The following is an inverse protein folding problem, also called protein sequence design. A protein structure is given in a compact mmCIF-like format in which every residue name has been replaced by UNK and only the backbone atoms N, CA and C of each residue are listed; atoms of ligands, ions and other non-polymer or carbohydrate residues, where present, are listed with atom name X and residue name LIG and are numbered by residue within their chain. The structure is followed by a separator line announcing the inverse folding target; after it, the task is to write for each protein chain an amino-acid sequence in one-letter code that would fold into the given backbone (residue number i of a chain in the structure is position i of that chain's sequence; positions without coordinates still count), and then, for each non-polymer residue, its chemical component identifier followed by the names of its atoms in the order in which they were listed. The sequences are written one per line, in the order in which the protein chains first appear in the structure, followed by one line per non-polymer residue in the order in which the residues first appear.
data_IF_637768354349
#
_entry.id   IF_637768354349
#
_cell.length_a   1.000
_cell.length_b   1.000
_cell.length_c   1.000
_cell.angle_alpha   90.00
_cell.angle_beta   90.00
_cell.angle_gamma   90.00
#
_symmetry.space_group_name_H-M   'P 1'
#
loop_
_entity.id
_entity.type
_entity.pdbx_description
1 polymer ?
#
# COMPACT_ATOMS: atom_id res chain seq x y z
N UNK A 1 -28.89 21.24 54.50
CA UNK A 1 -28.03 20.22 54.23
C UNK A 1 -28.58 20.09 52.51
N UNK A 2 -28.95 19.44 52.38
CA UNK A 2 -29.56 18.72 51.27
C UNK A 2 -29.24 20.03 49.64
N UNK A 3 -29.64 20.89 49.64
CA UNK A 3 -29.82 22.09 48.86
C UNK A 3 -28.02 22.68 48.97
N UNK A 4 -27.49 22.35 49.84
CA UNK A 4 -25.87 23.10 49.40
C UNK A 4 -24.83 22.16 49.03
N UNK A 5 -25.45 20.92 49.36
CA UNK A 5 -24.90 19.17 48.79
C UNK A 5 -25.14 19.62 47.26
N UNK A 6 -26.50 20.24 47.12
CA UNK A 6 -27.15 20.22 45.18
C UNK A 6 -26.19 21.06 44.67
N UNK A 7 -26.31 22.20 45.31
CA UNK A 7 -25.28 23.71 44.51
C UNK A 7 -24.14 23.06 44.36
N UNK A 8 -23.35 22.54 45.46
CA UNK A 8 -22.09 22.08 45.36
C UNK A 8 -21.70 21.15 44.46
N UNK A 9 -22.60 19.61 44.34
CA UNK A 9 -22.58 18.87 43.54
C UNK A 9 -22.41 19.23 41.57
N UNK A 10 -23.36 20.61 41.58
CA UNK A 10 -23.90 21.37 40.07
C UNK A 10 -22.12 22.32 40.15
N UNK A 11 -22.19 22.51 40.87
CA UNK A 11 -20.78 23.45 40.67
C UNK A 11 -19.74 22.74 40.65
N UNK A 12 -19.06 21.26 41.09
CA UNK A 12 -18.54 20.66 41.11
C UNK A 12 -18.84 19.76 39.78
N UNK A 13 -19.93 19.63 39.13
CA UNK A 13 -20.12 19.31 37.53
C UNK A 13 -19.75 20.11 37.06
N UNK A 14 -19.96 21.42 36.94
CA UNK A 14 -19.82 22.63 36.18
C UNK A 14 -18.24 22.77 36.09
N UNK A 15 -17.33 22.78 37.44
CA UNK A 15 -15.91 22.97 36.67
C UNK A 15 -15.22 22.07 36.50
N UNK A 16 -15.66 20.66 37.07
CA UNK A 16 -15.08 19.67 35.73
C UNK A 16 -15.49 19.43 34.49
N UNK A 17 -16.74 19.66 34.37
CA UNK A 17 -17.05 20.35 32.91
C UNK A 17 -16.20 21.16 31.97
N UNK A 18 -15.88 22.19 33.01
CA UNK A 18 -15.11 22.90 32.05
C UNK A 18 -13.65 23.46 32.70
N UNK A 19 -12.89 22.37 33.05
CA UNK A 19 -11.68 21.82 33.15
C UNK A 19 -11.21 21.55 33.02
N UNK A 20 -12.06 20.07 33.22
CA UNK A 20 -11.83 18.27 33.13
C UNK A 20 -12.45 17.52 32.18
N UNK A 21 -13.41 17.58 31.29
CA UNK A 21 -13.65 17.53 30.10
C UNK A 21 -12.57 16.69 29.35
N UNK A 22 -12.71 15.43 28.78
CA UNK A 22 -11.83 15.38 27.86
C UNK A 22 -11.80 16.27 26.58
N UNK A 23 -13.57 16.06 25.89
CA UNK A 23 -13.96 17.17 24.66
C UNK A 23 -12.57 18.28 24.51
N UNK A 24 -12.70 19.41 26.08
CA UNK A 24 -11.58 20.19 25.94
C UNK A 24 -10.48 20.48 26.21
N UNK A 25 -10.14 19.37 26.90
CA UNK A 25 -8.61 18.77 26.51
C UNK A 25 -8.18 18.40 25.07
N UNK A 26 -9.19 17.82 24.47
CA UNK A 26 -8.59 17.29 23.08
C UNK A 26 -8.41 19.03 22.44
N UNK A 27 -9.45 19.64 22.31
CA UNK A 27 -9.62 20.94 21.64
C UNK A 27 -8.33 21.80 22.09
N UNK A 28 -7.91 21.58 23.25
CA UNK A 28 -6.47 22.30 23.96
C UNK A 28 -5.11 21.78 23.10
N UNK A 29 -5.70 20.48 23.27
CA UNK A 29 -3.81 19.56 22.84
C UNK A 29 -3.62 19.92 21.42
N UNK A 30 -4.65 19.80 20.74
CA UNK A 30 -4.83 19.95 19.43
C UNK A 30 -5.33 21.84 18.70
N UNK A 31 -4.81 22.59 19.49
CA UNK A 31 -4.84 23.47 18.73
C UNK A 31 -4.00 24.25 18.03
N UNK A 32 -3.99 24.81 17.05
CA UNK A 32 -2.72 25.66 16.21
C UNK A 32 -1.25 25.57 16.86
N UNK A 33 -2.08 26.41 17.35
CA UNK A 33 -0.24 27.38 18.60
C UNK A 33 0.07 26.14 19.66
N UNK A 34 -0.53 25.15 19.62
CA UNK A 34 0.01 24.01 20.09
C UNK A 34 0.85 22.90 19.43
N UNK A 35 0.24 23.08 18.52
CA UNK A 35 0.82 21.36 17.11
C UNK A 35 1.68 22.45 16.35
N UNK A 36 1.70 23.63 16.32
CA UNK A 36 3.15 24.34 15.33
C UNK A 36 4.37 24.42 16.13
N UNK A 37 3.92 24.95 17.58
CA UNK A 37 5.11 25.01 18.86
C UNK A 37 5.61 23.73 18.65
N UNK A 38 4.89 22.71 18.57
CA UNK A 38 5.09 21.21 18.93
C UNK A 38 6.42 20.81 17.52
N UNK A 39 5.67 20.98 16.39
CA UNK A 39 6.23 20.66 15.56
C UNK A 39 8.12 21.71 15.38
N UNK A 40 8.09 22.81 15.86
CA UNK A 40 9.13 23.59 15.98
C UNK A 40 9.75 22.55 16.63
N UNK A 41 9.56 22.48 17.92
CA UNK A 41 10.29 21.92 18.82
C UNK A 41 10.78 20.47 18.27
N UNK A 42 9.78 19.65 17.46
CA UNK A 42 10.27 18.48 17.22
C UNK A 42 11.24 18.48 16.09
N UNK A 43 11.31 19.61 15.38
CA UNK A 43 12.15 19.72 14.13
C UNK A 43 13.55 20.16 14.63
N UNK A 44 13.54 20.23 15.68
CA UNK A 44 14.83 20.80 16.41
C UNK A 44 15.37 19.78 17.15
N UNK A 45 14.62 18.89 17.47
CA UNK A 45 15.27 17.53 18.20
C UNK A 45 16.08 16.43 16.63
N UNK A 46 14.88 16.41 15.84
CA UNK A 46 15.65 15.79 14.57
C UNK A 46 16.46 16.57 14.23
N UNK A 47 16.53 17.75 13.83
CA UNK A 47 17.62 18.34 13.14
C UNK A 47 18.85 18.12 14.03
N UNK A 48 19.06 17.83 15.27
CA UNK A 48 20.27 17.55 15.80
C UNK A 48 20.80 16.00 15.69
N UNK A 49 19.58 15.17 15.59
CA UNK A 49 19.84 13.97 15.24
C UNK A 49 20.54 13.64 13.94
N UNK A 50 19.77 14.41 12.53
CA UNK A 50 20.45 14.51 11.40
C UNK A 50 21.65 14.75 10.71
N UNK A 51 22.07 16.40 12.25
CA UNK A 51 23.28 16.79 12.22
C UNK A 51 24.31 15.67 12.53
N UNK A 52 23.83 14.72 13.58
CA UNK A 52 24.92 13.79 15.07
C UNK A 52 24.95 12.68 13.44
N UNK A 53 23.90 11.90 12.93
CA UNK A 53 24.32 11.16 11.27
C UNK A 53 24.93 11.47 10.49
N UNK A 54 24.65 12.54 9.89
CA UNK A 54 25.93 13.26 8.78
C UNK A 54 27.31 13.50 9.52
N UNK A 55 27.82 13.63 10.57
CA UNK A 55 28.91 13.58 11.13
C UNK A 55 29.39 12.07 11.06
N UNK A 56 28.59 11.11 11.56
CA UNK A 56 28.91 9.92 11.56
C UNK A 56 29.14 9.16 9.88
N UNK A 57 28.21 10.11 9.18
CA UNK A 57 28.53 9.41 7.69
C UNK A 57 30.05 10.19 7.36
N UNK A 58 29.81 10.95 7.79
CA UNK A 58 31.35 12.09 7.07
C UNK A 58 32.89 11.36 7.81
N UNK A 59 32.76 10.82 8.62
CA UNK A 59 33.55 10.12 9.50
C UNK A 59 34.19 8.83 8.64
N UNK A 60 34.64 9.25 7.32
CA UNK A 60 34.81 7.98 6.44
C UNK A 60 36.02 6.99 6.69
N UNK A 61 36.93 7.79 7.47
CA UNK A 61 38.13 7.05 8.15
C UNK A 61 38.08 6.33 9.00
N UNK A 62 37.23 6.46 9.87
CA UNK A 62 37.19 5.22 10.83
C UNK A 62 36.26 3.81 10.69
N UNK A 63 35.18 4.02 9.58
CA UNK A 63 34.47 2.88 9.53
C UNK A 63 33.93 2.57 7.81
N UNK A 64 34.23 1.35 7.69
CA UNK A 64 33.36 1.03 6.35
C UNK A 64 31.85 1.20 6.82
N UNK A 65 31.21 1.67 5.82
CA UNK A 65 29.75 2.26 6.19
C UNK A 65 28.72 1.23 5.55
N UNK A 66 28.07 0.29 6.03
CA UNK A 66 27.05 -0.44 4.71
C UNK A 66 26.44 1.10 3.88
N UNK A 67 25.63 0.74 3.00
CA UNK A 67 24.72 0.93 1.89
C UNK A 67 23.53 1.63 2.53
N UNK A 68 22.75 0.83 3.74
CA UNK A 68 21.87 0.93 4.72
C UNK A 68 21.95 2.53 5.49
N UNK A 69 23.18 2.44 5.57
CA UNK A 69 23.56 3.31 6.72
C UNK A 69 23.24 4.93 6.79
N UNK A 70 23.44 4.67 4.80
CA UNK A 70 22.68 6.19 4.63
C UNK A 70 21.19 6.85 4.44
N UNK A 71 20.51 5.45 5.04
CA UNK A 71 19.32 5.98 5.27
C UNK A 71 18.98 6.31 6.91
N UNK A 72 18.27 7.72 6.66
CA UNK A 72 17.93 8.35 7.59
C UNK A 72 16.59 7.92 8.79
N UNK A 73 16.55 7.14 10.11
CA UNK A 73 15.67 7.20 11.08
C UNK A 73 15.50 8.05 12.09
N UNK A 74 14.79 8.88 12.56
CA UNK A 74 14.49 9.10 13.77
C UNK A 74 14.84 8.54 14.78
N UNK A 75 15.55 8.81 15.99
CA UNK A 75 15.16 7.99 17.35
C UNK A 75 14.23 8.85 18.15
N UNK A 76 14.11 9.91 17.89
CA UNK A 76 13.27 10.98 18.72
C UNK A 76 11.79 10.22 17.93
N UNK A 77 10.77 9.61 19.48
CA UNK A 77 9.07 9.55 18.92
C UNK A 77 8.38 10.66 19.61
N UNK A 78 8.60 11.87 20.03
CA UNK A 78 8.05 12.47 20.96
C UNK A 78 8.58 13.08 21.32
N UNK A 79 8.32 14.91 21.96
CA UNK A 79 8.55 15.26 22.91
C UNK A 79 8.49 15.22 24.75
N UNK A 80 9.33 15.13 25.27
CA UNK A 80 8.68 15.32 26.92
C UNK A 80 9.63 16.59 27.28
N UNK A 81 8.62 17.17 28.51
CA UNK A 81 7.29 16.37 28.59
C UNK A 81 6.34 17.40 28.09
N UNK A 82 4.57 16.46 28.26
CA UNK A 82 3.92 16.44 27.43
C UNK A 82 3.77 16.34 26.32
N UNK A 83 4.02 15.61 25.46
CA UNK A 83 3.81 15.21 24.33
C UNK A 83 2.37 15.07 23.57
N UNK A 84 2.02 15.54 22.56
CA UNK A 84 0.74 15.39 22.10
C UNK A 84 -0.10 13.79 21.58
N UNK A 85 1.16 13.49 20.94
CA UNK A 85 0.73 11.89 20.63
C UNK A 85 -0.02 11.15 21.95
N UNK A 86 1.40 11.52 22.87
CA UNK A 86 0.91 10.13 23.80
C UNK A 86 -0.59 10.70 24.74
N UNK A 87 -0.69 12.24 24.51
CA UNK A 87 -2.10 12.92 25.05
C UNK A 87 -3.16 11.88 24.41
N UNK A 88 -3.28 12.14 23.28
CA UNK A 88 -4.05 11.62 22.31
C UNK A 88 -4.35 10.18 22.55
N UNK A 89 -2.89 9.40 22.86
CA UNK A 89 -3.17 7.34 22.74
C UNK A 89 -3.98 7.43 24.05
N UNK A 90 -3.41 8.49 25.50
CA UNK A 90 -3.88 8.11 26.32
C UNK A 90 -5.87 8.41 26.35
N UNK A 91 -6.29 9.49 25.26
CA UNK A 91 -7.16 9.70 25.43
C UNK A 91 -8.06 8.87 24.66
N UNK A 92 -7.48 8.10 23.47
CA UNK A 92 -8.61 7.41 22.78
C UNK A 92 -8.74 5.50 23.47
N UNK A 93 -7.28 5.40 24.27
CA UNK A 93 -6.86 4.35 25.34
C UNK A 93 -8.68 4.11 26.31
N UNK A 94 -8.52 5.18 27.05
CA UNK A 94 -9.41 5.02 27.94
C UNK A 94 -11.29 5.36 27.40
N UNK A 95 -11.08 5.98 26.01
CA UNK A 95 -12.34 5.87 25.25
C UNK A 95 -12.82 4.83 24.95
N UNK A 96 -11.82 3.75 24.62
CA UNK A 96 -11.93 2.62 24.01
C UNK A 96 -12.18 1.53 25.51
N UNK A 97 -11.80 1.74 26.39
CA UNK A 97 -11.69 1.11 27.73
C UNK A 97 -12.94 1.18 28.65
N UNK A 98 -13.42 2.44 28.59
CA UNK A 98 -14.57 2.90 29.24
C UNK A 98 -15.99 2.66 28.04
N UNK A 99 -15.82 2.67 27.31
CA UNK A 99 -17.08 2.53 26.05
C UNK A 99 -17.33 3.88 25.50
N UNK A 100 -17.05 4.83 25.54
CA UNK A 100 -16.72 6.06 25.53
C UNK A 100 -16.98 6.14 24.08
N UNK A 101 -18.16 5.63 23.01
CA UNK A 101 -17.61 6.20 21.37
C UNK A 101 -17.41 7.49 20.85
N UNK A 102 -18.44 8.72 21.93
CA UNK A 102 -18.22 10.06 21.22
C UNK A 102 -17.00 10.42 21.32
N UNK A 103 -16.67 10.23 22.71
CA UNK A 103 -15.14 10.49 23.16
C UNK A 103 -13.66 10.47 22.31
N UNK A 104 -14.24 8.82 21.11
CA UNK A 104 -13.37 8.37 21.05
C UNK A 104 -13.22 8.76 19.43
N UNK A 105 -14.21 8.97 18.55
CA UNK A 105 -14.75 9.56 17.61
C UNK A 105 -14.13 11.03 17.45
N UNK A 106 -14.29 11.69 18.91
CA UNK A 106 -13.81 13.41 19.14
C UNK A 106 -11.83 12.89 18.72
N UNK A 107 -11.58 11.80 19.87
CA UNK A 107 -10.19 11.94 19.39
C UNK A 107 -9.72 11.55 18.01
N UNK A 108 -10.03 10.72 17.26
CA UNK A 108 -9.70 10.21 16.44
C UNK A 108 -9.82 11.22 15.25
N UNK A 109 -10.89 11.95 15.27
CA UNK A 109 -10.88 13.62 14.65
C UNK A 109 -9.45 13.73 14.71
N UNK A 110 -9.45 14.37 15.92
CA UNK A 110 -8.92 15.27 15.82
C UNK A 110 -7.26 14.65 16.07
N UNK A 111 -6.59 13.63 16.25
CA UNK A 111 -5.65 12.80 15.34
C UNK A 111 -5.27 12.77 13.95
N UNK A 112 -6.41 12.87 13.57
CA UNK A 112 -6.60 13.07 11.59
C UNK A 112 -5.93 14.19 11.43
N UNK A 113 -6.53 15.16 12.17
CA UNK A 113 -6.05 16.24 12.01
C UNK A 113 -4.47 16.86 12.45
N UNK A 114 -4.25 16.04 13.14
CA UNK A 114 -2.71 15.98 13.54
C UNK A 114 -1.88 15.31 12.59
N UNK A 115 -2.43 14.27 12.27
CA UNK A 115 -1.82 13.87 10.73
C UNK A 115 -1.10 14.69 9.52
N UNK A 116 -2.31 15.23 9.24
CA UNK A 116 -2.47 16.86 7.75
C UNK A 116 -1.56 17.44 8.46
N UNK A 117 -1.56 17.97 9.91
CA UNK A 117 -0.43 19.20 10.09
C UNK A 117 0.93 18.92 10.03
N UNK A 118 1.51 17.16 10.59
CA UNK A 118 2.75 16.85 10.33
C UNK A 118 3.17 16.36 8.70
N UNK A 119 1.71 15.92 7.77
CA UNK A 119 2.67 15.97 6.54
C UNK A 119 2.54 17.12 6.04
N UNK A 120 1.95 18.23 6.36
CA UNK A 120 2.31 19.92 5.45
C UNK A 120 3.45 19.87 6.04
N UNK A 121 3.82 19.90 7.19
CA UNK A 121 4.68 20.68 7.82
C UNK A 121 6.15 20.71 6.82
N UNK A 122 7.17 21.56 6.85
CA UNK A 122 7.99 22.14 6.12
C UNK A 122 9.07 23.16 6.99
N UNK A 123 9.95 22.32 6.93
CA UNK A 123 11.10 23.13 7.50
C UNK A 123 11.46 24.34 6.58
N UNK A 124 11.91 25.43 7.30
CA UNK A 124 12.31 26.28 6.60
C UNK A 124 13.94 26.53 5.49
N UNK A 125 14.66 25.58 5.86
CA UNK A 125 16.15 25.61 5.06
C UNK A 125 15.95 24.61 3.84
N UNK A 126 15.90 24.91 2.57
CA UNK A 126 16.10 24.32 1.27
C UNK A 126 16.42 22.67 1.31
N UNK A 127 17.51 22.43 2.02
CA UNK A 127 17.98 21.05 1.95
C UNK A 127 17.30 20.40 3.42
N UNK A 128 16.53 20.44 3.94
CA UNK A 128 15.82 19.71 5.37
C UNK A 128 15.15 18.43 4.99
N UNK A 129 15.46 17.76 4.09
CA UNK A 129 14.27 17.00 3.41
C UNK A 129 14.24 15.32 4.24
N UNK A 130 15.44 15.19 5.16
CA UNK A 130 15.46 14.17 6.31
C UNK A 130 14.54 14.90 7.24
N UNK A 131 14.27 16.42 7.62
CA UNK A 131 14.10 16.78 8.63
C UNK A 131 12.27 16.31 8.37
N UNK A 132 12.35 17.01 7.58
CA UNK A 132 10.77 16.89 6.78
C UNK A 132 10.20 14.99 6.71
N UNK A 133 11.21 13.85 6.44
CA UNK A 133 10.89 12.72 6.53
C UNK A 133 10.76 12.63 7.70
N UNK A 134 11.87 13.19 8.78
CA UNK A 134 11.96 12.44 10.38
C UNK A 134 10.29 12.77 10.54
N UNK A 135 9.93 13.98 10.54
CA UNK A 135 8.20 14.67 11.05
C UNK A 135 7.12 13.80 10.45
N UNK A 136 7.51 13.18 9.27
CA UNK A 136 6.20 12.04 8.63
C UNK A 136 6.44 11.40 9.29
N UNK A 137 7.48 10.39 9.45
CA UNK A 137 7.80 8.92 10.06
C UNK A 137 7.17 9.03 11.13
N UNK A 138 7.44 9.96 12.66
CA UNK A 138 7.22 9.35 13.48
C UNK A 138 5.33 10.02 13.94
N UNK A 139 4.68 11.00 12.37
CA UNK A 139 3.31 10.35 12.73
C UNK A 139 2.59 9.45 12.47
N UNK A 140 3.70 9.12 10.99
CA UNK A 140 3.24 7.28 10.85
C UNK A 140 3.19 6.16 12.54
N UNK A 141 4.43 6.37 12.53
CA UNK A 141 4.64 5.51 13.70
C UNK A 141 3.40 5.92 14.53
N UNK A 142 3.42 6.94 15.49
CA UNK A 142 2.46 7.00 16.49
C UNK A 142 1.04 6.72 16.00
N UNK A 143 0.57 7.30 14.37
CA UNK A 143 -0.64 7.13 14.54
C UNK A 143 -0.88 4.81 14.52
N UNK A 144 0.38 4.88 13.86
CA UNK A 144 -0.24 3.22 13.44
C UNK A 144 0.00 2.38 15.26
N UNK A 145 0.59 2.52 16.00
CA UNK A 145 0.52 2.61 17.52
C UNK A 145 -1.05 2.31 18.31
N UNK A 146 -1.37 4.06 17.91
CA UNK A 146 -2.65 4.32 18.60
C UNK A 146 -3.72 3.36 17.93
N UNK A 147 -3.78 2.70 16.32
CA UNK A 147 -4.23 2.05 15.58
C UNK A 147 -4.35 0.43 16.10
N UNK A 148 -2.76 0.09 16.56
CA UNK A 148 -2.81 -1.36 17.05
C UNK A 148 -3.29 -0.99 18.81
N UNK A 149 -3.56 -0.03 19.33
CA UNK A 149 -3.90 -0.18 20.73
C UNK A 149 -5.55 -0.46 20.23
N UNK A 150 -5.68 0.35 19.21
CA UNK A 150 -7.44 0.15 19.58
C UNK A 150 -7.92 -1.28 18.89
N UNK A 151 -7.30 -1.91 18.22
CA UNK A 151 -7.09 -3.28 18.07
C UNK A 151 -7.25 -4.26 18.50
N UNK A 152 -6.41 -4.22 19.55
CA UNK A 152 -5.88 -4.79 20.88
C UNK A 152 -6.87 -4.98 22.12
N UNK A 153 -8.11 -3.41 22.38
CA UNK A 153 -8.09 -3.31 23.29
C UNK A 153 -9.93 -3.52 23.08
N UNK A 154 -10.03 -3.19 21.91
CA UNK A 154 -11.84 -3.25 21.42
C UNK A 154 -12.06 -4.36 21.39
N UNK A 155 -12.70 -5.38 22.54
CA UNK A 155 -13.45 -6.56 22.79
C UNK A 155 -15.05 -6.43 21.74
N UNK A 156 -15.00 -5.37 21.52
CA UNK A 156 -16.68 -5.19 20.95
C UNK A 156 -16.46 -5.40 19.25
N UNK A 157 -15.63 -4.55 18.71
CA UNK A 157 -15.62 -4.53 17.20
C UNK A 157 -15.81 -3.27 17.08
N UNK A 158 -16.84 -2.14 17.56
CA UNK A 158 -17.52 -0.85 17.03
C UNK A 158 -16.63 -0.07 17.22
N UNK A 159 -15.19 -0.01 18.05
CA UNK A 159 -14.12 1.14 17.96
C UNK A 159 -13.34 1.07 16.53
N UNK A 160 -13.17 -0.31 16.37
CA UNK A 160 -12.35 -0.82 15.13
C UNK A 160 -12.97 -0.41 13.71
N UNK A 161 -14.64 -0.96 13.67
CA UNK A 161 -15.06 -0.75 12.90
C UNK A 161 -15.11 0.83 12.48
N UNK A 162 -15.41 1.42 13.66
CA UNK A 162 -15.44 3.37 13.56
C UNK A 162 -14.08 3.33 12.99
N UNK A 163 -13.11 3.13 13.69
CA UNK A 163 -11.56 3.79 13.26
C UNK A 163 -12.04 3.80 11.15
N UNK A 164 -11.81 2.15 10.65
CA UNK A 164 -11.82 1.54 9.46
C UNK A 164 -12.80 2.67 8.52
N UNK A 165 -14.00 2.83 9.11
CA UNK A 165 -14.79 3.55 8.41
C UNK A 165 -14.01 5.20 8.47
N UNK A 166 -13.83 5.75 9.72
CA UNK A 166 -13.02 7.32 9.41
C UNK A 166 -11.84 7.51 8.56
N UNK A 167 -11.06 6.43 8.66
CA UNK A 167 -9.99 6.47 7.43
C UNK A 167 -10.50 6.20 6.06
N UNK A 168 -11.46 5.57 6.21
CA UNK A 168 -12.18 5.65 4.42
C UNK A 168 -12.47 7.25 4.17
N UNK A 169 -13.98 7.56 5.02
CA UNK A 169 -14.41 9.02 5.08
C UNK A 169 -13.06 9.99 4.60
N UNK A 170 -11.93 9.99 5.48
CA UNK A 170 -10.79 10.79 5.61
C UNK A 170 -10.37 10.54 4.21
N UNK A 171 -9.95 9.75 3.33
CA UNK A 171 -9.42 9.13 2.28
C UNK A 171 -10.27 9.94 1.12
N UNK A 172 -11.75 9.79 1.59
CA UNK A 172 -12.71 10.81 0.67
C UNK A 172 -12.77 11.79 0.67
N UNK A 173 -12.21 12.68 1.67
CA UNK A 173 -12.30 14.38 1.40
C UNK A 173 -11.61 14.68 0.05
N UNK A 174 -11.66 15.88 -0.72
CA UNK A 174 -11.60 16.32 -2.19
C UNK A 174 -9.75 16.20 -2.37
N UNK A 175 -9.00 17.04 -0.77
CA UNK A 175 -7.99 17.41 -1.20
C UNK A 175 -7.15 16.16 -1.14
N UNK A 176 -7.59 14.93 -0.78
CA UNK A 176 -6.55 13.89 -0.98
C UNK A 176 -7.28 12.94 -2.20
N UNK A 177 -8.26 12.99 -2.51
CA UNK A 177 -8.89 12.00 -3.89
C UNK A 177 -8.01 13.03 -4.95
N UNK A 178 -7.66 14.10 -4.84
CA UNK A 178 -7.26 15.14 -6.15
C UNK A 178 -5.72 14.94 -6.08
N UNK A 179 -5.51 14.09 -5.05
CA UNK A 179 -3.66 13.93 -4.63
C UNK A 179 -3.69 12.32 -4.28
N UNK A 180 -3.85 11.58 -5.03
CA UNK A 180 -4.20 9.80 -4.64
C UNK A 180 -2.59 9.56 -4.08
N UNK A 181 -1.71 9.75 -4.78
CA UNK A 181 -0.42 9.32 -4.22
C UNK A 181 0.71 10.20 -3.67
N UNK A 182 0.12 11.23 -3.02
CA UNK A 182 0.49 12.21 -2.07
C UNK A 182 0.73 10.87 -0.77
N UNK A 183 2.00 11.63 0.01
CA UNK A 183 2.02 10.68 1.01
C UNK A 183 1.81 10.51 2.08
N UNK A 184 0.40 11.62 2.52
CA UNK A 184 0.00 11.17 3.16
C UNK A 184 -1.57 10.56 3.08
N UNK A 185 -1.98 10.32 1.34
CA UNK A 185 -3.14 9.54 1.18
C UNK A 185 -2.66 7.90 1.15
N UNK A 186 -0.87 7.66 0.78
CA UNK A 186 -0.60 6.63 0.79
C UNK A 186 -0.82 5.84 2.14
N UNK A 187 -0.06 6.86 2.99
CA UNK A 187 -0.07 6.43 5.04
C UNK A 187 -0.99 5.64 4.95
N UNK A 188 -2.30 7.01 5.10
CA UNK A 188 -3.82 6.25 5.48
C UNK A 188 -4.04 5.18 4.65
N UNK A 189 -3.83 5.15 3.45
CA UNK A 189 -4.79 3.83 2.74
C UNK A 189 -3.55 2.74 2.90
N UNK A 190 -2.47 2.88 3.43
CA UNK A 190 -1.59 1.63 3.93
C UNK A 190 -1.77 1.20 5.47
N UNK A 191 -2.46 2.28 6.57
CA UNK A 191 -3.43 2.34 7.82
C UNK A 191 -4.98 1.31 7.21
N UNK A 192 -5.16 1.52 6.46
CA UNK A 192 -6.77 1.37 5.84
C UNK A 192 -6.56 -0.09 5.52
N UNK A 193 -5.96 -0.90 4.86
CA UNK A 193 -5.71 -2.01 4.17
C UNK A 193 -5.42 -2.84 5.88
N UNK A 194 -4.12 -2.14 6.40
CA UNK A 194 -3.55 -3.39 7.53
C UNK A 194 -5.01 -3.31 8.32
N UNK A 195 -5.54 -2.46 8.39
CA UNK A 195 -7.03 -2.76 9.48
C UNK A 195 -7.95 -3.75 8.84
N UNK A 196 -8.43 -3.31 7.72
CA UNK A 196 -9.11 -4.43 6.42
C UNK A 196 -8.35 -5.96 7.06
N UNK A 197 -6.73 -5.80 6.61
CA UNK A 197 -6.48 -7.19 6.94
C UNK A 197 -6.58 -8.10 8.24
N UNK A 198 -6.51 -7.18 8.85
CA UNK A 198 -6.68 -7.69 10.77
C UNK A 198 -8.51 -7.94 10.72
N UNK A 199 -9.06 -7.72 10.41
CA UNK A 199 -10.98 -7.81 10.35
C UNK A 199 -11.01 -8.80 9.44
N UNK A 200 -10.52 -9.21 8.22
CA UNK A 200 -10.21 -10.44 7.86
C UNK A 200 -9.78 -11.80 8.31
N UNK A 201 -8.72 -11.54 9.35
CA UNK A 201 -8.74 -12.66 10.47
C UNK A 201 -10.06 -12.74 11.43
N UNK A 202 -10.27 -12.27 12.01
CA UNK A 202 -11.71 -12.16 12.22
C UNK A 202 -12.88 -12.28 11.75
N UNK A 203 -12.26 -12.75 10.16
CA UNK A 203 -13.70 -13.56 9.64
C UNK A 203 -14.67 -12.38 9.61
N UNK A 204 -15.13 -10.98 9.79
CA UNK A 204 -15.24 -10.22 9.39
C UNK A 204 -15.34 -10.08 7.94
N UNK A 205 -16.17 -8.94 7.23
CA UNK A 205 -15.73 -8.50 5.70
C UNK A 205 -16.67 -7.29 5.21
N UNK A 206 -17.39 -6.78 6.14
CA UNK A 206 -18.07 -5.50 5.74
C UNK A 206 -16.95 -4.32 5.79
N UNK A 207 -16.48 -4.29 6.86
CA UNK A 207 -15.26 -2.97 6.13
C UNK A 207 -14.07 -3.60 5.84
N UNK A 208 -14.03 -4.71 5.34
CA UNK A 208 -12.78 -4.94 4.19
C UNK A 208 -13.58 -4.66 3.22
N UNK A 209 -14.12 -4.74 2.54
CA UNK A 209 -15.23 -4.35 1.47
C UNK A 209 -15.26 -2.64 1.39
N UNK A 210 -15.75 -2.23 2.25
CA UNK A 210 -15.59 -0.22 2.47
C UNK A 210 -14.20 -0.21 1.90
N UNK A 211 -13.20 -0.63 2.84
CA UNK A 211 -11.77 -0.34 2.25
C UNK A 211 -11.27 -0.69 1.16
N UNK A 212 -11.76 -2.06 0.50
CA UNK A 212 -11.21 -2.22 -0.66
C UNK A 212 -12.18 -1.04 -2.08
N UNK A 213 -13.44 -0.35 -2.06
CA UNK A 213 -14.13 0.19 -2.47
C UNK A 213 -13.29 1.35 -2.19
N UNK A 214 -13.18 2.22 -1.34
CA UNK A 214 -12.03 3.02 -1.37
C UNK A 214 -10.86 3.19 -1.99
N UNK A 215 -10.31 2.21 -1.74
CA UNK A 215 -9.06 1.93 -2.47
C UNK A 215 -9.45 2.17 -3.99
N UNK A 216 -10.54 1.38 -4.57
CA UNK A 216 -10.92 1.07 -5.84
C UNK A 216 -11.05 2.52 -6.41
N UNK A 217 -12.11 3.40 -5.60
CA UNK A 217 -12.31 4.74 -6.14
C UNK A 217 -11.20 5.70 -5.98
N UNK A 218 -9.83 6.09 -5.14
CA UNK A 218 -9.33 6.63 -4.87
C UNK A 218 -8.04 6.33 -6.63
N UNK A 219 -7.83 5.37 -6.49
CA UNK A 219 -7.49 4.62 -8.14
C UNK A 219 -7.83 5.00 -9.27
N UNK A 220 -9.03 5.00 -9.39
CA UNK A 220 -10.09 5.18 -10.40
C UNK A 220 -10.28 6.77 -10.43
N UNK A 221 -10.28 7.71 -9.57
CA UNK A 221 -10.34 9.65 -9.91
C UNK A 221 -9.16 9.54 -10.20
N UNK A 222 -8.02 9.03 -9.88
CA UNK A 222 -6.48 9.31 -10.63
C UNK A 222 -5.97 9.19 -12.23
N UNK A 223 -6.94 8.22 -12.72
CA UNK A 223 -7.11 7.26 -13.77
C UNK A 223 -7.89 8.34 -14.93
N UNK A 224 -9.03 8.93 -14.15
CA UNK A 224 -10.13 9.49 -14.85
C UNK A 224 -9.45 11.18 -15.10
N UNK A 225 -8.88 11.21 -13.94
CA UNK A 225 -7.78 13.12 -14.27
C UNK A 225 -7.24 12.77 -15.19
N UNK A 226 -6.59 11.55 -15.21
CA UNK A 226 -5.61 11.71 -16.32
C UNK A 226 -5.51 11.43 -17.73
N UNK A 227 -6.67 10.60 -17.96
CA UNK A 227 -7.09 10.48 -19.11
C UNK A 227 -7.98 11.71 -19.89
N UNK A 228 -8.51 12.62 -19.22
CA UNK A 228 -9.50 13.90 -19.23
C UNK A 228 -8.11 15.22 -19.42
N UNK A 229 -6.83 15.12 -18.97
CA UNK A 229 -5.68 16.10 -18.69
C UNK A 229 -4.78 15.44 -19.66
N UNK A 230 -4.93 15.00 -20.92
CA UNK A 230 -3.87 14.24 -21.97
C UNK A 230 -3.94 15.75 -22.82
N UNK A 231 -2.22 15.73 -21.95
CA UNK A 231 -1.25 16.60 -23.31
C UNK A 231 -0.37 15.78 -23.56
N UNK A 232 0.33 15.95 -25.00
CA UNK A 232 0.61 14.78 -26.17
C UNK A 232 2.25 13.87 -25.54
N UNK A 233 2.38 14.60 -24.06
CA UNK A 233 3.80 14.33 -23.12
C UNK A 233 3.47 13.32 -22.25
N UNK A 234 2.56 13.03 -21.72
CA UNK A 234 2.13 11.93 -20.59
C UNK A 234 1.87 10.65 -20.19
N UNK A 235 2.91 10.12 -21.18
CA UNK A 235 2.72 8.33 -20.90
C UNK A 235 3.30 8.33 -19.76
N UNK A 236 4.97 8.84 -19.63
CA UNK A 236 5.52 8.81 -18.16
C UNK A 236 5.07 8.90 -17.22
N UNK A 237 3.79 9.70 -17.26
CA UNK A 237 3.22 10.57 -15.81
C UNK A 237 2.49 9.24 -15.06
N UNK A 238 1.80 8.07 -15.66
CA UNK A 238 0.87 7.20 -14.72
C UNK A 238 2.06 6.52 -13.76
N UNK A 239 3.42 6.36 -14.15
CA UNK A 239 4.13 5.68 -13.43
C UNK A 239 5.17 6.56 -12.42
N UNK A 240 4.77 8.15 -12.49
CA UNK A 240 5.11 8.71 -11.77
C UNK A 240 4.29 9.12 -10.42
N UNK A 241 3.03 8.84 -11.22
CA UNK A 241 2.40 8.97 -9.66
C UNK A 241 2.06 7.53 -8.60
N UNK A 242 2.92 6.14 -8.91
CA UNK A 242 2.89 5.35 -8.08
C UNK A 242 1.46 5.02 -7.90
N UNK A 243 0.72 4.48 -8.95
CA UNK A 243 -0.93 4.02 -8.90
C UNK A 243 -0.83 2.60 -8.78
N UNK A 244 0.56 1.65 -9.26
CA UNK A 244 1.25 0.46 -9.00
C UNK A 244 1.08 -0.10 -7.56
N UNK A 245 1.21 1.05 -6.56
CA UNK A 245 1.10 0.29 -5.25
C UNK A 245 -0.16 0.42 -4.72
N UNK A 246 -1.36 0.53 -5.26
CA UNK A 246 -3.14 0.19 -5.02
C UNK A 246 -3.01 -1.02 -5.29
N UNK A 247 -2.03 -1.84 -6.14
CA UNK A 247 -2.67 -3.11 -7.19
C UNK A 247 -1.87 -3.99 -6.00
N UNK A 248 -0.81 -3.64 -5.08
CA UNK A 248 -0.36 -4.16 -4.24
C UNK A 248 -0.88 -4.39 -2.82
N UNK A 249 -1.88 -3.11 -2.68
CA UNK A 249 -2.50 -3.15 -1.32
C UNK A 249 -4.09 -3.77 -1.55
N UNK A 250 -4.13 -4.09 -2.52
CA UNK A 250 -5.61 -4.88 -3.26
C UNK A 250 -4.97 -6.39 -3.07
N UNK A 251 -3.48 -7.15 -3.22
CA UNK A 251 -3.08 -8.38 -3.43
C UNK A 251 -2.99 -8.45 -1.90
N UNK A 252 -2.79 -7.43 -1.00
CA UNK A 252 -2.14 -7.96 -0.04
C UNK A 252 -3.72 -8.33 0.93
N UNK A 253 -4.76 -7.42 0.61
CA UNK A 253 -6.16 -7.91 0.74
C UNK A 253 -6.89 -9.31 0.53
N UNK A 254 -6.53 -9.52 -0.21
CA UNK A 254 -7.07 -10.93 -1.28
C UNK A 254 -6.43 -12.03 -1.02
N UNK A 255 -4.90 -11.76 -0.71
CA UNK A 255 -4.34 -12.93 0.07
C UNK A 255 -4.65 -13.11 1.69
N UNK A 256 -4.78 -12.29 2.01
CA UNK A 256 -5.87 -12.33 3.63
C UNK A 256 -6.78 -12.98 3.18
N UNK A 257 -7.39 -12.64 2.85
CA UNK A 257 -8.98 -12.98 2.08
C UNK A 257 -8.84 -14.57 2.03
N UNK A 258 -7.92 -15.49 0.97
CA UNK A 258 -7.49 -16.27 0.94
C UNK A 258 -7.44 -17.16 1.80
N UNK A 259 -6.14 -16.94 2.69
CA UNK A 259 -5.79 -17.54 3.81
C UNK A 259 -7.06 -17.47 4.53
N UNK A 260 -8.11 -16.37 5.32
CA UNK A 260 -9.10 -16.77 6.19
C UNK A 260 -10.46 -17.91 5.39
N UNK A 261 -9.98 -17.98 4.39
CA UNK A 261 -11.60 -18.64 3.62
C UNK A 261 -12.70 -18.16 3.21
N UNK A 262 -12.03 -16.67 2.74
CA UNK A 262 -13.07 -15.31 2.67
C UNK A 262 -12.82 -15.82 0.98
N UNK A 263 -13.34 -16.40 0.47
CA UNK A 263 -13.12 -16.60 -1.21
C UNK A 263 -13.81 -15.99 -2.42
N UNK A 264 -15.18 -15.36 -1.31
CA UNK A 264 -15.93 -14.30 -2.24
C UNK A 264 -15.41 -12.90 -2.23
N UNK A 265 -14.50 -12.69 -0.89
CA UNK A 265 -13.90 -10.99 -0.82
C UNK A 265 -12.66 -11.18 -1.52
N UNK A 266 -11.98 -12.06 -1.27
CA UNK A 266 -10.53 -12.73 -2.86
C UNK A 266 -11.37 -12.32 -4.02
N UNK A 267 -12.60 -12.96 -4.49
CA UNK A 267 -12.77 -12.88 -5.93
C UNK A 267 -13.22 -10.72 -6.37
N UNK A 268 -13.71 -10.48 -5.48
CA UNK A 268 -13.85 -8.71 -5.31
C UNK A 268 -12.82 -8.24 -5.57
N UNK A 269 -11.30 -8.89 -4.79
CA UNK A 269 -9.85 -8.15 -5.09
C UNK A 269 -9.68 -8.31 -6.75
N UNK A 270 -9.72 -9.57 -7.03
CA UNK A 270 -9.51 -9.95 -8.12
C UNK A 270 -10.58 -9.01 -9.41
N UNK A 271 -11.42 -8.93 -8.94
CA UNK A 271 -12.28 -8.01 -10.16
C UNK A 271 -12.03 -6.76 -10.00
N UNK A 272 -11.58 -5.99 -8.82
CA UNK A 272 -11.16 -4.47 -8.83
C UNK A 272 -10.20 -4.51 -9.07
N UNK A 273 -8.74 -5.60 -9.12
CA UNK A 273 -7.31 -5.73 -9.67
C UNK A 273 -7.77 -4.99 -11.31
N UNK A 274 -8.72 -6.36 -11.57
CA UNK A 274 -8.71 -6.50 -13.14
C UNK A 274 -9.37 -4.92 -14.06
N UNK A 275 -10.37 -4.40 -13.11
CA UNK A 275 -10.66 -3.20 -13.32
C UNK A 275 -9.59 -1.99 -13.93
N UNK A 276 -8.66 -2.32 -12.63
CA UNK A 276 -7.39 -1.38 -12.51
C UNK A 276 -6.59 -1.63 -14.10
N UNK A 277 -6.26 -2.65 -14.40
CA UNK A 277 -5.54 -3.60 -14.68
C UNK A 277 -6.61 -2.46 -16.45
N UNK A 278 -7.16 -2.78 -17.09
CA UNK A 278 -7.81 -2.82 -17.94
C UNK A 278 -7.94 -1.09 -17.99
N UNK A 279 -8.01 -0.52 -17.46
CA UNK A 279 -8.04 0.67 -17.07
C UNK A 279 -6.29 1.62 -17.43
N UNK A 280 -5.65 0.94 -16.78
CA UNK A 280 -4.03 1.28 -17.24
C UNK A 280 -3.72 0.96 -18.11
N UNK A 281 -3.68 -0.57 -18.85
CA UNK A 281 -3.68 -0.98 -20.30
C UNK A 281 -3.96 0.14 -21.48
N UNK A 282 -5.29 0.44 -21.22
CA UNK A 282 -6.22 1.33 -22.22
C UNK A 282 -5.29 2.35 -22.22
N UNK A 283 -4.51 3.20 -20.95
CA UNK A 283 -3.88 4.21 -20.85
C UNK A 283 -1.86 4.25 -20.94
N UNK A 284 -2.17 2.96 -21.38
CA UNK A 284 -0.64 2.38 -21.69
C UNK A 284 0.68 2.52 -20.19
N UNK A 285 -0.13 2.40 -19.30
CA UNK A 285 0.51 2.41 -18.17
C UNK A 285 1.77 1.12 -17.72
N UNK A 286 2.65 1.20 -18.11
CA UNK A 286 3.60 -0.34 -18.09
C UNK A 286 3.26 -0.82 -16.29
N UNK A 287 4.01 -0.40 -15.88
CA UNK A 287 4.23 -0.54 -14.33
C UNK A 287 3.00 -0.66 -13.36
N UNK A 288 2.18 -0.17 -13.71
CA UNK A 288 0.74 -0.50 -13.21
C UNK A 288 0.43 -1.63 -13.68
N UNK A 289 -0.21 -1.79 -15.21
CA UNK A 289 -0.39 -3.18 -15.79
C UNK A 289 0.64 -4.59 -14.97
N UNK A 290 2.05 -4.06 -14.70
CA UNK A 290 2.69 -5.07 -14.39
C UNK A 290 2.08 -5.74 -12.69
N UNK A 291 2.08 -4.60 -12.02
CA UNK A 291 1.76 -4.88 -10.76
C UNK A 291 0.14 -5.55 -10.26
N UNK A 292 -0.65 -4.98 -11.54
CA UNK A 292 -1.69 -5.78 -11.64
C UNK A 292 -1.26 -7.76 -11.79
N UNK A 293 -0.74 -7.90 -13.30
CA UNK A 293 -0.70 -9.26 -13.64
C UNK A 293 -0.35 -9.67 -12.29
N UNK A 294 1.06 -8.73 -11.62
CA UNK A 294 1.68 -9.70 -10.61
C UNK A 294 0.78 -10.19 -9.56
N UNK A 295 0.08 -9.16 -9.33
CA UNK A 295 -1.11 -9.47 -7.97
C UNK A 295 -2.33 -10.01 -8.60
N UNK A 296 -2.69 -10.52 -9.32
CA UNK A 296 -3.41 -11.48 -10.03
C UNK A 296 -3.27 -12.78 -10.26
N UNK A 297 -2.12 -13.46 -10.52
CA UNK A 297 -1.59 -13.93 -10.81
C UNK A 297 -1.12 -14.50 -9.08
N UNK A 298 -0.48 -14.08 -8.24
CA UNK A 298 -0.19 -14.23 -6.83
C UNK A 298 -1.67 -14.55 -6.35
N UNK A 299 -2.60 -13.84 -6.54
CA UNK A 299 -4.10 -14.67 -6.06
C UNK A 299 -4.34 -16.06 -6.86
N UNK A 300 -4.33 -16.14 -8.11
CA UNK A 300 -4.60 -17.39 -8.43
C UNK A 300 -3.49 -18.43 -8.04
N UNK A 301 -2.64 -18.09 -8.12
CA UNK A 301 -1.55 -19.30 -7.55
C UNK A 301 -1.74 -19.56 -6.55
N UNK A 302 -2.03 -18.53 -5.45
CA UNK A 302 -2.63 -19.12 -4.12
C UNK A 302 -3.89 -19.63 -3.58
N UNK A 303 -4.64 -19.02 -4.57
CA UNK A 303 -6.20 -20.02 -4.89
C UNK A 303 -5.86 -21.15 -5.17
N UNK A 304 -5.32 -22.02 -6.18
CA UNK A 304 -4.72 -23.14 -6.97
C UNK A 304 -4.48 -23.91 -5.42
N UNK A 305 -2.92 -23.41 -4.78
CA UNK A 305 -2.51 -24.21 -3.65
C UNK A 305 -3.28 -24.67 -2.54
N UNK A 306 -4.21 -23.60 -2.42
CA UNK A 306 -5.57 -23.77 -0.63
C UNK A 306 -6.54 -24.39 -2.16
N UNK A 307 -6.51 -24.88 -2.75
CA UNK A 307 -7.54 -26.03 -3.53
C UNK A 307 -8.55 -24.91 -3.19
N UNK A 308 -8.85 -23.89 -3.61
CA UNK A 308 -10.39 -23.34 -3.51
C UNK A 308 -10.78 -23.06 -4.84
N UNK A 309 -12.61 -23.47 -4.65
CA UNK A 309 -13.69 -23.36 -5.61
C UNK A 309 -13.74 -21.91 -5.29
N UNK A 310 -14.48 -21.44 -6.46
CA UNK A 310 -15.16 -20.36 -6.94
C UNK A 310 -16.08 -20.10 -5.78
N UNK A 311 -16.87 -18.91 -4.98
CA UNK A 311 -17.18 -18.68 -3.85
C UNK A 311 -19.26 -19.36 -4.44
N UNK A 312 -19.61 -18.77 -5.41
CA UNK A 312 -20.98 -19.54 -5.89
C UNK A 312 -20.79 -20.64 -6.42
N UNK A 313 -22.01 -21.33 -5.53
CA UNK A 313 -22.25 -22.33 -5.59
C UNK A 313 -22.58 -23.77 -7.12
N UNK A 314 -22.81 -22.73 -8.07
CA UNK A 314 -22.60 -22.98 -9.24
C UNK A 314 -21.88 -22.73 -10.34
N UNK A 315 -20.62 -22.59 -9.62
CA UNK A 315 -19.75 -22.03 -10.87
C UNK A 315 -18.93 -23.04 -10.65
N UNK A 316 -18.58 -23.92 -12.16
CA UNK A 316 -17.91 -25.18 -11.68
C UNK A 316 -16.40 -24.48 -12.42
N UNK A 317 -15.62 -23.36 -12.69
CA UNK A 317 -14.66 -22.75 -12.96
C UNK A 317 -13.86 -22.66 -11.71
N UNK A 318 -12.81 -23.39 -11.44
CA UNK A 318 -11.85 -22.91 -10.44
C UNK A 318 -11.24 -21.82 -9.79
N UNK A 319 -11.42 -21.67 -8.31
CA UNK A 319 -10.83 -19.53 -8.61
C UNK A 319 -9.50 -19.40 -9.23
N UNK A 320 -8.69 -20.36 -9.32
CA UNK A 320 -7.38 -20.16 -10.22
C UNK A 320 -8.24 -20.19 -11.79
N UNK A 321 -8.48 -20.24 -12.31
CA UNK A 321 -8.93 -19.91 -13.97
C UNK A 321 -10.24 -18.64 -13.85
N UNK A 322 -10.60 -18.28 -12.65
CA UNK A 322 -11.67 -17.03 -12.51
C UNK A 322 -10.08 -15.93 -12.86
N UNK A 323 -8.97 -15.95 -11.98
CA UNK A 323 -7.64 -14.93 -12.17
C UNK A 323 -7.22 -15.01 -13.13
N UNK A 324 -7.11 -16.20 -14.21
CA UNK A 324 -7.11 -16.34 -15.68
C UNK A 324 -8.25 -15.61 -16.74
N UNK A 325 -9.28 -15.82 -16.36
CA UNK A 325 -10.70 -14.87 -16.71
C UNK A 325 -10.07 -13.11 -16.44
N UNK A 326 -9.53 -12.59 -15.58
CA UNK A 326 -9.32 -11.62 -15.21
C UNK A 326 -8.51 -10.75 -15.96
N UNK A 327 -6.89 -11.41 -15.68
CA UNK A 327 -5.88 -11.27 -16.95
C UNK A 327 -6.35 -11.64 -18.25
N UNK A 328 -7.76 -11.90 -18.60
CA UNK A 328 -7.88 -12.20 -20.31
C UNK A 328 -8.55 -10.85 -20.32
N UNK A 329 -9.42 -10.16 -19.60
CA UNK A 329 -10.06 -8.73 -19.74
C UNK A 329 -9.18 -7.80 -19.77
N UNK A 330 -7.79 -8.20 -18.91
CA UNK A 330 -6.93 -6.91 -19.61
C UNK A 330 -6.39 -7.07 -21.23
N UNK A 331 -5.35 -8.43 -21.18
CA UNK A 331 -5.34 -8.50 -22.85
C UNK A 331 -6.15 -8.10 -23.53
N UNK A 332 -7.40 -7.93 -23.65
CA UNK A 332 -8.61 -7.20 -24.50
C UNK A 332 -8.27 -5.84 -24.82
N UNK A 333 -7.57 -5.58 -23.95
CA UNK A 333 -7.30 -3.61 -23.88
C UNK A 333 -5.83 -3.87 -24.80
N UNK A 334 -4.49 -4.37 -24.55
CA UNK A 334 -3.45 -4.88 -24.58
C UNK A 334 -3.29 -5.08 -26.19
N UNK A 335 -4.49 -6.16 -26.81
CA UNK A 335 -4.20 -6.15 -28.36
C UNK A 335 -5.00 -5.46 -29.35
N UNK A 336 -5.29 -4.29 -28.72
CA UNK A 336 -6.50 -3.40 -29.87
C UNK A 336 -5.60 -3.23 -30.69
N UNK A 337 -4.14 -2.89 -30.72
CA UNK A 337 -3.26 -2.78 -31.81
C UNK A 337 -2.26 -3.86 -31.86
N UNK A 338 -2.90 -4.88 -32.07
CA UNK A 338 -2.07 -6.11 -32.67
C UNK A 338 -1.74 -6.11 -34.12
N UNK A 339 -0.61 -5.75 -34.11
CA UNK A 339 0.76 -6.17 -35.39
C UNK A 339 0.22 -7.21 -36.45
N UNK A 340 0.44 -7.11 -37.38
CA UNK A 340 0.19 -8.60 -39.01
C UNK A 340 0.99 -9.78 -38.28
N UNK A 341 2.24 -9.63 -37.32
CA UNK A 341 3.16 -10.77 -37.25
C UNK A 341 2.58 -10.97 -35.93
N UNK A 342 1.54 -10.67 -35.22
CA UNK A 342 1.06 -10.85 -33.62
C UNK A 342 1.70 -10.27 -32.47
N UNK A 343 2.19 -9.44 -32.67
CA UNK A 343 2.69 -8.30 -31.35
C UNK A 343 2.41 -7.51 -31.46
N UNK A 344 2.22 -7.26 -29.65
CA UNK A 344 1.65 -6.10 -29.62
C UNK A 344 2.00 -5.75 -28.27
N UNK A 345 1.57 -4.58 -27.75
CA UNK A 345 1.56 -4.05 -26.14
C UNK A 345 2.23 -4.74 -24.80
N UNK A 346 3.11 -5.32 -24.17
CA UNK A 346 3.71 -5.90 -23.03
C UNK A 346 3.00 -7.32 -23.65
N UNK A 347 3.16 -7.73 -24.32
CA UNK A 347 3.27 -9.03 -25.04
C UNK A 347 3.86 -10.17 -24.06
N UNK A 348 4.97 -9.84 -23.89
CA UNK A 348 6.01 -10.70 -22.80
C UNK A 348 5.65 -10.24 -21.66
N UNK A 349 5.18 -9.59 -21.16
CA UNK A 349 4.88 -9.84 -19.70
C UNK A 349 3.46 -10.40 -19.57
N UNK A 350 2.42 -10.28 -20.55
CA UNK A 350 1.32 -11.02 -20.18
C UNK A 350 1.39 -12.50 -20.68
N UNK A 351 2.14 -12.92 -21.76
CA UNK A 351 2.69 -14.40 -22.13
C UNK A 351 3.37 -14.47 -20.72
N UNK A 352 4.02 -13.99 -19.89
CA UNK A 352 4.61 -14.64 -18.89
C UNK A 352 3.84 -14.65 -17.85
N UNK A 353 3.31 -14.04 -17.62
CA UNK A 353 1.61 -13.80 -16.48
C UNK A 353 1.18 -15.36 -16.87
N UNK A 354 0.11 -15.44 -17.93
CA UNK A 354 -0.28 -16.88 -18.12
C UNK A 354 0.61 -17.68 -17.82
N UNK A 355 2.14 -17.77 -18.42
CA UNK A 355 2.68 -18.97 -18.06
C UNK A 355 3.10 -18.94 -16.54
N UNK A 356 3.16 -18.34 -15.66
CA UNK A 356 2.86 -18.55 -14.12
C UNK A 356 1.84 -18.73 -13.61
N UNK A 357 0.97 -18.41 -13.77
CA UNK A 357 -0.37 -18.80 -13.50
C UNK A 357 -0.56 -20.14 -13.69
N UNK A 358 -0.84 -20.76 -14.74
CA UNK A 358 -0.42 -22.40 -15.55
C UNK A 358 0.51 -22.71 -14.86
N UNK A 359 2.01 -22.50 -14.78
CA UNK A 359 3.05 -23.86 -14.90
C UNK A 359 3.28 -24.19 -15.70
N UNK A 360 3.05 -23.76 -16.63
CA UNK A 360 4.10 -23.98 -18.23
C UNK A 360 4.05 -22.81 -18.86
N UNK A 361 5.02 -22.84 -20.18
CA UNK A 361 5.09 -21.75 -20.86
C UNK A 361 3.45 -21.47 -21.48
N UNK A 362 3.17 -20.34 -21.95
CA UNK A 362 2.08 -20.13 -22.96
C UNK A 362 2.04 -19.16 -23.97
N UNK A 363 2.02 -19.21 -25.10
CA UNK A 363 2.32 -18.11 -26.00
C UNK A 363 0.80 -17.99 -26.21
N UNK A 364 0.66 -16.37 -26.47
CA UNK A 364 -0.55 -15.47 -27.05
C UNK A 364 -0.49 -15.36 -28.48
N UNK A 365 -1.33 -16.40 -28.81
CA UNK A 365 -1.39 -16.18 -30.25
C UNK A 365 -3.16 -15.48 -31.44
N UNK A 366 -2.40 -14.66 -32.23
CA UNK A 366 -4.04 -13.99 -32.49
C UNK A 366 -4.65 -15.01 -33.28
N UNK A 367 -6.24 -14.70 -33.19
CA UNK A 367 -7.02 -15.52 -33.99
C UNK A 367 -8.09 -14.62 -34.82
N UNK A 368 -7.63 -14.37 -36.02
CA UNK A 368 -7.98 -13.37 -36.99
C UNK A 368 -9.93 -14.38 -36.67
N UNK A 369 -10.61 -13.26 -36.89
CA UNK A 369 -12.16 -13.37 -36.98
C UNK A 369 -12.86 -14.14 -35.75
N UNK A 370 -12.08 -14.16 -34.80
CA UNK A 370 -12.72 -14.73 -33.29
C UNK A 370 -12.91 -13.65 -32.22
N UNK A 371 -14.17 -14.11 -31.41
CA UNK A 371 -14.35 -13.24 -30.10
C UNK A 371 -13.93 -14.27 -28.84
N UNK A 372 -13.10 -14.23 -28.28
CA UNK A 372 -11.69 -12.91 -28.12
C UNK A 372 -10.46 -13.36 -29.20
N UNK A 373 -9.78 -12.44 -29.82
CA UNK A 373 -9.09 -12.39 -31.22
C UNK A 373 -7.98 -13.13 -30.64
N UNK A 374 -7.61 -13.67 -30.00
CA UNK A 374 -6.38 -14.28 -29.30
C UNK A 374 -7.01 -15.08 -28.53
N UNK A 375 -6.15 -16.58 -28.58
CA UNK A 375 -5.70 -17.78 -27.52
C UNK A 375 -4.70 -18.04 -27.01
N UNK A 376 -4.58 -18.18 -25.81
CA UNK A 376 -3.78 -18.87 -24.73
C UNK A 376 -3.03 -20.12 -25.05
N UNK A 377 -1.97 -20.76 -26.09
CA UNK A 377 -1.62 -21.63 -26.25
C UNK A 377 -0.63 -22.27 -25.16
N UNK A 378 -0.62 -23.17 -24.43
CA UNK A 378 0.45 -23.99 -23.96
C UNK A 378 1.06 -24.38 -25.06
N UNK A 379 2.72 -24.52 -24.46
CA UNK A 379 3.86 -24.59 -25.30
C UNK A 379 3.74 -26.18 -24.90
N UNK A 380 4.05 -27.39 -26.06
CA UNK A 380 4.90 -28.53 -26.31
C UNK A 380 5.56 -29.00 -26.77
N UNK A 381 6.49 -29.04 -26.16
CA UNK A 381 7.99 -30.08 -26.86
C UNK A 381 8.09 -31.63 -26.72
N UNK A 382 7.96 -32.45 -27.64
CA UNK A 382 7.65 -33.95 -28.05
C UNK A 382 6.50 -34.76 -27.61
N UNK A 383 5.74 -34.22 -27.41
CA UNK A 383 3.81 -34.42 -26.72
C UNK A 383 3.69 -34.08 -25.20
N UNK A 384 4.67 -33.53 -24.72
CA UNK A 384 4.73 -32.92 -22.89
C UNK A 384 4.66 -31.76 -23.08
N UNK A 385 3.88 -30.94 -22.46
CA UNK A 385 3.88 -29.57 -21.64
C UNK A 385 5.17 -29.05 -21.29
N UNK A 386 5.70 -27.83 -21.87
CA UNK A 386 6.92 -27.33 -21.47
C UNK A 386 6.77 -26.55 -19.69
N UNK A 387 7.32 -26.97 -18.94
CA UNK A 387 7.00 -26.36 -17.93
C UNK A 387 7.91 -24.88 -17.67
N UNK A 388 7.31 -23.63 -17.59
CA UNK A 388 7.40 -22.90 -16.75
C UNK A 388 8.81 -22.41 -15.44
N UNK A 389 9.85 -22.58 -16.12
CA UNK A 389 10.84 -22.14 -14.68
C UNK A 389 11.35 -20.67 -15.09
N UNK A 390 11.43 -19.94 -13.87
CA UNK A 390 12.23 -18.54 -14.23
C UNK A 390 13.63 -18.56 -13.08
N UNK A 391 14.85 -18.16 -14.00
CA UNK A 391 16.11 -18.47 -13.11
C UNK A 391 16.64 -16.72 -13.08
N UNK A 392 17.12 -16.57 -11.82
CA UNK A 392 17.50 -15.58 -11.52
C UNK A 392 19.22 -16.34 -11.19
N UNK A 393 20.05 -15.32 -11.58
CA UNK A 393 21.17 -15.26 -10.82
C UNK A 393 21.80 -13.78 -10.38
N UNK A 394 22.07 -13.69 -8.93
CA UNK A 394 23.33 -12.67 -8.61
C UNK A 394 23.97 -12.35 -8.88
N UNK A 395 24.91 -11.09 -8.44
CA UNK A 395 25.89 -10.36 -9.11
C UNK A 395 26.94 -11.85 -8.65
N UNK A 396 27.22 -12.15 -7.82
CA UNK A 396 28.47 -13.08 -6.90
C UNK A 396 27.91 -14.18 -7.40
N UNK A 397 27.13 -14.72 -8.46
CA UNK A 397 27.40 -16.27 -9.11
C UNK A 397 26.26 -16.90 -8.38
N UNK A 398 25.57 -16.93 -7.04
CA UNK A 398 24.52 -17.22 -6.51
C UNK A 398 23.52 -17.32 -7.38
N UNK A 399 22.64 -18.17 -7.59
CA UNK A 399 21.44 -18.52 -8.22
C UNK A 399 20.49 -19.53 -7.84
N UNK A 400 19.32 -19.01 -8.11
CA UNK A 400 18.12 -19.64 -7.53
C UNK A 400 17.16 -19.76 -9.30
N UNK A 401 16.05 -20.77 -8.97
CA UNK A 401 15.12 -20.88 -9.90
C UNK A 401 13.43 -20.98 -8.98
N UNK A 402 12.49 -20.12 -10.24
CA UNK A 402 11.21 -20.73 -9.47
C UNK A 402 10.68 -21.50 -10.36
N UNK A 403 10.33 -22.70 -10.47
CA UNK A 403 9.65 -23.33 -10.94
C UNK A 403 7.79 -23.69 -10.79
N UNK A 404 6.93 -22.82 -11.67
CA UNK A 404 6.40 -22.60 -11.45
C UNK A 404 4.92 -23.80 -11.89
N UNK A 405 5.40 -24.42 -12.46
CA UNK A 405 4.98 -26.24 -12.00
C UNK A 405 5.09 -26.75 -10.49
N UNK A 406 5.88 -26.21 -10.02
CA UNK A 406 5.37 -26.85 -8.68
C UNK A 406 4.21 -25.92 -7.99
N UNK A 407 2.91 -26.18 -8.17
CA UNK A 407 1.84 -24.86 -7.37
C UNK A 407 1.74 -25.23 -5.78
N UNK A 408 3.00 -25.37 -4.60
CA UNK A 408 3.50 -24.92 -3.70
C UNK A 408 4.48 -23.92 -3.44
N UNK A 409 4.94 -23.66 -4.67
CA UNK A 409 6.36 -22.46 -4.72
C UNK A 409 5.16 -21.32 -4.85
N UNK A 410 5.34 -20.68 -3.87
CA UNK A 410 4.24 -18.94 -4.12
C UNK A 410 5.31 -18.09 -4.23
N UNK A 411 6.38 -18.39 -4.28
CA UNK A 411 7.43 -17.01 -4.34
C UNK A 411 7.33 -16.15 -5.34
N UNK A 412 7.00 -14.90 -5.10
CA UNK A 412 6.59 -13.87 -5.82
C UNK A 412 7.66 -13.12 -6.21
N UNK A 413 7.92 -12.54 -7.89
CA UNK A 413 9.49 -12.33 -8.46
C UNK A 413 8.30 -11.05 -9.47
N UNK A 414 9.26 -9.70 -9.75
CA UNK A 414 9.04 -9.18 -10.27
C UNK A 414 8.76 -9.51 -11.89
N UNK A 415 8.06 -9.40 -12.34
CA UNK A 415 7.80 -9.82 -14.23
C UNK A 415 8.84 -8.83 -14.81
N UNK A 416 9.31 -9.59 -15.93
CA UNK A 416 10.50 -8.72 -17.01
C UNK A 416 10.04 -8.93 -18.46
N UNK A 417 8.54 -9.43 -18.92
CA UNK A 417 8.34 -9.52 -20.09
C UNK A 417 8.90 -11.04 -20.78
N UNK A 418 9.41 -12.06 -19.96
CA UNK A 418 9.78 -13.00 -20.46
C UNK A 418 9.10 -13.63 -22.05
N UNK A 419 9.33 -13.07 -22.98
CA UNK A 419 8.82 -14.59 -24.49
C UNK A 419 8.76 -15.92 -24.14
N UNK A 420 7.63 -16.23 -24.35
CA UNK A 420 7.32 -17.81 -24.71
C UNK A 420 8.53 -18.84 -25.81
N UNK A 421 9.11 -18.10 -26.38
CA UNK A 421 10.32 -18.82 -27.29
C UNK A 421 11.70 -18.41 -26.35
N UNK A 422 11.87 -17.64 -25.24
CA UNK A 422 12.79 -17.17 -24.92
C UNK A 422 13.28 -18.86 -24.24
N UNK A 423 14.38 -19.38 -23.77
CA UNK A 423 14.58 -20.08 -22.65
C UNK A 423 14.95 -18.79 -21.47
N UNK A 424 14.06 -19.52 -20.43
CA UNK A 424 14.07 -18.98 -19.36
C UNK A 424 15.61 -18.20 -19.48
N UNK A 425 15.23 -16.67 -18.78
CA UNK A 425 16.58 -15.61 -18.89
C UNK A 425 17.08 -15.76 -18.04
N UNK A 426 18.40 -15.56 -17.39
CA UNK A 426 18.91 -15.18 -16.20
C UNK A 426 18.69 -13.81 -16.32
N UNK A 427 18.00 -13.81 -15.29
CA UNK A 427 17.70 -12.06 -14.57
C UNK A 427 19.33 -12.07 -13.77
N UNK A 428 20.22 -10.78 -14.30
CA UNK A 428 20.79 -10.82 -13.63
C UNK A 428 20.54 -9.41 -12.72
N UNK A 429 20.82 -9.36 -11.30
CA UNK A 429 21.09 -8.45 -10.65
C UNK A 429 21.53 -7.25 -10.90
N UNK A 430 20.46 -5.71 -11.00
CA UNK A 430 21.91 -4.61 -11.44
C UNK A 430 23.27 -4.82 -10.09
N UNK A 431 24.15 -4.68 -11.23
CA UNK A 431 25.67 -4.27 -10.44
C UNK A 431 25.41 -3.31 -8.78
N UNK A 432 26.01 -3.15 -7.83
CA UNK A 432 25.73 -2.59 -7.04
C UNK A 432 26.95 -1.30 -7.81
N UNK A 433 26.46 0.00 -8.08
CA UNK A 433 27.19 1.11 -8.67
C UNK A 433 28.90 0.92 -7.91
N UNK A 434 29.48 1.23 -8.80
CA UNK A 434 31.53 0.96 -7.32
C UNK A 434 31.37 2.55 -7.47
N UNK A 435 30.53 3.26 -8.36
CA UNK A 435 30.64 4.90 -8.38
C UNK A 435 29.80 5.41 -7.51
N UNK A 436 30.03 5.15 -5.98
CA UNK A 436 29.74 5.87 -5.17
C UNK A 436 31.02 7.27 -5.74
N UNK A 437 30.61 8.23 -6.76
CA UNK A 437 31.55 9.61 -6.69
C UNK A 437 31.83 9.53 -5.06
N UNK A 438 33.37 9.41 -5.08
CA UNK A 438 33.61 10.57 -3.83
C UNK A 438 34.04 11.34 -4.91
N UNK A 439 33.76 12.57 -4.36
CA UNK A 439 34.00 14.06 -4.67
C UNK A 439 35.11 13.76 -3.79
N UNK A 440 36.27 13.36 -4.11
CA UNK A 440 37.22 14.20 -3.50
C UNK A 440 38.53 14.08 -4.22
N UNK A 441 38.70 15.49 -4.50
CA UNK A 441 39.72 16.13 -5.48
C UNK A 441 39.87 16.66 -6.14
N UNK A 442 39.71 18.13 -5.99
CA UNK A 442 40.49 19.52 -6.71
C UNK A 442 40.71 20.52 -6.01
N UNK A 443 41.27 20.28 -4.73
CA UNK A 443 41.78 21.69 -4.68
C UNK A 443 42.54 22.48 -5.37
N UNK A 444 42.08 23.58 -5.94
CA UNK A 444 42.90 24.79 -5.53
C UNK A 444 42.29 26.10 -5.60
#
# INVERSE_FOLDING_TARGET
MLPILIFSSIDNAILTTRYLSAKKFIEDSISENTISRYLEQLSIEIKSEVELHQSYLNDGGNYQKPIHAYDFEPSTLGIEPNDIWDSMTTITNLAVENNDYPIFRQSLNAILKLVVRFYSFKFKDADSYKIDAGIKYIARKRLRSIIASVVEKDQSGIFFQSLSSDLCDFLMKDELLQKPCSDLARSIASDAVWIAKKMLESHSVIEPIKVLNTIHRIAEVNIYEMENNVSENNLEQLDKYNISAYAYDIKVLGVSALNNGNSHFAYRCMESLSYLGCNSAKLKSTQTVVAVFESIVQLGRLARNLKIGCFWSRCLIPAESHAEEFMGHILTWLVQDIEPDGNFFMRGYAEQAYSRIRGVKCSIKPKANSNPCFWIEELEKDGKKIPHIEYESGMYGYGGNSDYSDYSNLKEYVLHGIRSESTAMIFHSTPIPLNIECEDGEEN
#
